data_IF_053887086703
#
_entry.id   IF_053887086703
#
_cell.length_a   1.000
_cell.length_b   1.000
_cell.length_c   1.000
_cell.angle_alpha   90.00
_cell.angle_beta   90.00
_cell.angle_gamma   90.00
#
_symmetry.space_group_name_H-M   'P 1'
#
loop_
_entity.id
_entity.type
_entity.pdbx_description
1 polymer ?
#
# COMPACT_ATOMS: atom_id res chain seq x y z
N UNK A 1 -42.28 -18.49 58.57
CA UNK A 1 -42.00 -17.46 57.30
C UNK A 1 -40.21 -18.45 57.52
N UNK A 2 -39.95 -18.26 56.40
CA UNK A 2 -39.14 -17.41 55.58
C UNK A 2 -37.23 -18.50 56.43
N UNK A 3 -36.57 -18.65 55.65
CA UNK A 3 -35.92 -19.12 54.35
C UNK A 3 -34.87 -19.94 54.70
N UNK A 4 -34.79 -21.18 53.28
CA UNK A 4 -33.73 -22.31 53.31
C UNK A 4 -32.25 -21.93 53.39
N UNK A 5 -31.63 -22.09 54.23
CA UNK A 5 -29.81 -21.90 54.05
C UNK A 5 -28.75 -22.91 53.33
N UNK A 6 -28.83 -21.65 52.21
CA UNK A 6 -27.59 -22.10 51.71
C UNK A 6 -26.73 -23.50 51.86
N UNK A 7 -26.19 -24.55 50.94
CA UNK A 7 -25.18 -25.01 50.38
C UNK A 7 -24.70 -24.85 49.45
N UNK A 8 -23.60 -23.98 49.46
CA UNK A 8 -22.84 -23.17 48.14
C UNK A 8 -22.12 -24.61 47.18
N UNK A 9 -22.58 -24.94 46.23
CA UNK A 9 -21.04 -26.04 45.52
C UNK A 9 -19.94 -25.23 45.11
N UNK A 10 -19.29 -25.38 45.66
CA UNK A 10 -17.56 -24.75 45.01
C UNK A 10 -17.16 -25.21 43.67
N UNK A 11 -18.02 -24.76 42.56
CA UNK A 11 -17.08 -24.77 41.02
C UNK A 11 -15.88 -23.99 41.30
N UNK A 12 -14.65 -24.84 41.44
CA UNK A 12 -12.99 -24.22 41.42
C UNK A 12 -13.42 -24.13 39.74
N UNK A 13 -13.43 -22.92 39.27
CA UNK A 13 -12.95 -22.59 38.20
C UNK A 13 -10.93 -22.08 38.41
N UNK A 14 -10.55 -22.81 38.28
CA UNK A 14 -8.99 -22.23 37.84
C UNK A 14 -8.97 -21.35 36.90
N UNK A 15 -8.46 -20.22 37.49
CA UNK A 15 -8.17 -19.04 36.04
C UNK A 15 -6.94 -19.57 36.05
N UNK A 16 -6.59 -20.65 34.89
CA UNK A 16 -5.29 -20.54 34.08
C UNK A 16 -4.73 -19.28 33.94
N UNK A 17 -3.87 -18.19 34.35
CA UNK A 17 -3.18 -17.30 34.17
C UNK A 17 -2.86 -17.60 32.96
N UNK A 18 -3.45 -17.57 31.53
CA UNK A 18 -2.93 -17.58 30.38
C UNK A 18 -2.17 -16.08 30.06
N UNK A 19 -0.78 -16.80 29.66
CA UNK A 19 0.52 -15.85 28.90
C UNK A 19 0.07 -15.92 27.33
N UNK A 20 -1.34 -15.94 27.18
CA UNK A 20 -1.90 -15.51 25.68
C UNK A 20 -2.03 -14.14 26.05
N UNK A 21 -1.32 -13.01 25.48
CA UNK A 21 -1.36 -12.65 24.41
C UNK A 21 -0.42 -12.12 23.57
N UNK A 22 0.92 -11.73 23.91
CA UNK A 22 1.76 -10.94 23.74
C UNK A 22 2.70 -11.66 22.36
N UNK A 23 2.32 -12.87 22.19
CA UNK A 23 2.77 -13.08 20.77
C UNK A 23 1.67 -13.42 19.53
N UNK A 24 0.38 -12.75 19.29
CA UNK A 24 -0.69 -13.10 18.85
C UNK A 24 -0.82 -11.53 18.26
N UNK A 25 -0.32 -10.57 18.97
CA UNK A 25 -0.49 -9.38 18.54
C UNK A 25 0.67 -8.50 17.58
N UNK A 26 1.55 -9.23 17.64
CA UNK A 26 2.85 -9.08 16.89
C UNK A 26 2.23 -9.52 14.93
N UNK A 27 1.41 -10.53 14.87
CA UNK A 27 0.59 -11.00 13.57
C UNK A 27 -0.67 -10.11 13.15
N UNK A 28 -0.92 -9.74 14.26
CA UNK A 28 -2.03 -8.70 13.22
C UNK A 28 -1.90 -6.97 13.12
N UNK A 29 -0.94 -6.42 13.07
CA UNK A 29 -0.45 -5.47 12.59
C UNK A 29 -0.05 -5.76 10.89
N UNK A 30 -0.79 -6.41 10.28
CA UNK A 30 -1.04 -6.27 8.74
C UNK A 30 -1.74 -4.76 8.39
N UNK A 31 -0.37 -3.88 8.94
CA UNK A 31 -1.46 -2.22 8.46
C UNK A 31 -1.94 -2.53 6.76
N UNK A 32 -2.97 -2.57 6.97
CA UNK A 32 -4.00 -2.72 5.74
C UNK A 32 -3.95 -1.46 5.51
N UNK A 33 -3.43 -1.19 3.97
CA UNK A 33 -3.22 -0.44 3.45
C UNK A 33 -4.33 0.06 2.96
N UNK A 34 -5.23 1.12 3.19
CA UNK A 34 -6.49 1.30 2.58
C UNK A 34 -6.71 1.46 1.20
N UNK A 35 -7.83 0.64 0.34
CA UNK A 35 -8.28 1.36 -0.87
C UNK A 35 -7.96 2.29 -1.65
N UNK A 36 -8.24 3.74 -0.35
CA UNK A 36 -8.84 4.85 -0.75
C UNK A 36 -7.33 5.60 -0.55
N UNK A 37 -6.45 5.25 0.00
CA UNK A 37 -5.00 5.46 0.13
C UNK A 37 -3.77 4.94 -1.03
N UNK A 38 -4.34 3.64 -1.99
CA UNK A 38 -3.80 3.05 -3.38
C UNK A 38 -4.60 3.45 -4.06
N UNK A 39 -5.69 3.91 -4.62
CA UNK A 39 -6.25 4.90 -5.20
C UNK A 39 -5.81 6.44 -5.34
N UNK A 40 -5.39 7.02 -4.14
CA UNK A 40 -4.97 8.07 -4.11
C UNK A 40 -3.75 8.13 -4.50
N UNK A 41 -2.66 7.59 -4.20
CA UNK A 41 -1.76 7.24 -4.85
C UNK A 41 -1.07 6.76 -6.07
N UNK A 42 -1.98 5.88 -6.54
CA UNK A 42 -2.09 5.19 -8.23
C UNK A 42 -2.68 7.40 -9.51
N UNK A 43 -3.48 7.80 -8.38
CA UNK A 43 -4.12 8.76 -9.09
C UNK A 43 -3.26 10.14 -9.40
N UNK A 44 -2.31 10.26 -8.40
CA UNK A 44 -1.33 11.02 -8.30
C UNK A 44 0.10 10.68 -8.69
N UNK A 45 0.33 9.11 -9.35
CA UNK A 45 1.23 8.51 -10.20
C UNK A 45 1.04 8.57 -11.91
N UNK A 46 -0.33 8.29 -12.09
CA UNK A 46 -0.79 8.21 -13.14
C UNK A 46 -0.66 9.93 -13.43
N UNK A 47 -1.17 10.88 -12.98
CA UNK A 47 -1.43 12.31 -13.39
C UNK A 47 0.11 12.80 -13.83
N UNK A 48 1.00 12.39 -12.58
CA UNK A 48 2.39 12.46 -12.90
C UNK A 48 2.94 12.08 -14.54
N UNK A 49 2.95 10.93 -14.93
CA UNK A 49 3.17 10.71 -16.29
C UNK A 49 2.38 11.14 -17.20
N UNK A 50 1.04 10.72 -17.14
CA UNK A 50 0.15 11.74 -18.08
C UNK A 50 0.68 13.07 -18.37
N UNK A 51 0.85 14.20 -17.46
CA UNK A 51 1.91 15.53 -17.89
C UNK A 51 3.01 14.87 -17.89
N UNK A 52 4.06 14.62 -17.80
CA UNK A 52 5.51 14.03 -18.48
C UNK A 52 5.44 13.41 -19.54
N UNK A 53 4.84 12.43 -20.05
CA UNK A 53 5.19 11.65 -21.60
C UNK A 53 3.77 11.99 -22.11
N UNK A 54 3.10 13.03 -21.85
CA UNK A 54 1.44 13.24 -22.90
C UNK A 54 0.63 11.84 -23.40
N UNK A 55 0.53 11.21 -21.71
CA UNK A 55 -0.40 10.49 -22.47
C UNK A 55 -2.01 10.49 -22.91
N UNK A 56 -2.51 9.65 -23.45
CA UNK A 56 -3.81 9.61 -24.26
C UNK A 56 -4.87 9.45 -22.77
N UNK A 57 -5.87 9.11 -23.06
CA UNK A 57 -6.86 9.15 -22.18
C UNK A 57 -6.71 7.22 -21.75
N UNK A 58 -6.49 6.58 -23.37
CA UNK A 58 -6.78 5.15 -22.93
C UNK A 58 -5.31 3.91 -22.33
N UNK A 59 -4.43 5.51 -22.93
CA UNK A 59 -3.00 5.26 -21.80
C UNK A 59 -3.05 5.26 -20.44
N UNK A 60 -4.09 6.35 -20.05
CA UNK A 60 -3.54 6.82 -18.63
C UNK A 60 -4.47 5.58 -17.85
N UNK A 61 -5.76 5.04 -18.47
CA UNK A 61 -6.55 4.12 -17.77
C UNK A 61 -5.67 2.56 -17.58
N UNK A 62 -4.97 2.71 -18.59
CA UNK A 62 -3.74 1.09 -18.33
C UNK A 62 -2.92 1.18 -17.57
N UNK A 63 -2.44 2.47 -17.80
CA UNK A 63 -1.36 3.29 -16.36
C UNK A 63 -2.04 3.28 -15.19
N UNK A 64 -3.21 3.79 -14.90
CA UNK A 64 -3.59 3.74 -13.31
C UNK A 64 -3.55 1.92 -13.35
N UNK A 65 -4.26 1.10 -13.82
CA UNK A 65 -4.66 -0.61 -14.15
C UNK A 65 -2.72 -0.67 -13.31
N UNK A 66 -2.24 -0.70 -14.06
CA UNK A 66 -0.69 -0.73 -14.00
C UNK A 66 -0.05 -0.55 -12.02
N UNK A 67 -0.03 0.68 -12.05
CA UNK A 67 0.05 1.25 -10.81
C UNK A 67 -0.64 0.69 -9.59
N UNK A 68 -1.78 0.47 -10.06
CA UNK A 68 -2.85 0.12 -8.57
C UNK A 68 -2.15 -1.22 -8.46
N UNK A 69 -1.91 -2.39 -9.59
CA UNK A 69 -1.82 -3.74 -9.43
C UNK A 69 -0.46 -3.45 -8.21
N UNK A 70 0.63 -2.48 -9.25
CA UNK A 70 1.91 -2.60 -8.57
C UNK A 70 2.02 -2.11 -7.37
N UNK A 71 0.83 -0.98 -6.65
CA UNK A 71 0.87 -0.93 -5.11
C UNK A 71 0.08 -1.78 -4.39
N UNK A 72 -0.57 -2.67 -5.15
CA UNK A 72 -1.52 -3.48 -3.96
C UNK A 72 -0.12 -4.95 -4.06
N UNK A 73 1.06 -5.29 -4.93
CA UNK A 73 2.22 -5.95 -4.83
C UNK A 73 2.21 -5.84 -3.06
N UNK A 74 3.21 -7.12 -2.81
CA UNK A 74 3.59 -7.30 -1.53
C UNK A 74 4.75 -6.33 -1.21
N UNK A 75 5.31 -5.98 -1.46
CA UNK A 75 6.76 -5.66 -2.06
C UNK A 75 6.01 -3.45 -1.26
N UNK A 76 5.16 -3.18 -2.10
CA UNK A 76 4.49 -1.96 -2.17
C UNK A 76 3.93 -1.75 -0.71
N UNK A 77 2.95 -2.98 -0.87
CA UNK A 77 2.28 -3.18 0.90
C UNK A 77 3.41 -2.79 1.86
N UNK A 78 4.37 -3.58 1.69
CA UNK A 78 5.21 -3.15 2.75
C UNK A 78 5.89 -1.92 2.75
N UNK A 79 6.62 -1.42 2.07
CA UNK A 79 6.73 0.28 1.70
C UNK A 79 5.26 1.42 2.45
N UNK A 80 4.15 1.35 2.06
CA UNK A 80 3.03 1.73 2.04
C UNK A 80 2.79 1.25 3.69
N UNK A 81 2.62 0.59 4.07
CA UNK A 81 2.64 0.00 5.72
C UNK A 81 3.41 0.94 6.67
N UNK A 82 5.29 1.40 6.12
CA UNK A 82 6.03 2.32 6.61
C UNK A 82 5.64 3.24 6.79
N UNK A 83 4.54 4.10 6.12
CA UNK A 83 4.30 5.17 6.09
C UNK A 83 3.57 5.83 7.15
N UNK A 84 2.75 4.84 8.11
CA UNK A 84 2.25 5.19 9.12
C UNK A 84 1.22 5.65 9.21
N UNK A 85 0.37 5.90 7.40
CA UNK A 85 -1.07 7.00 7.71
C UNK A 85 -1.48 5.37 6.69
N UNK A 86 -2.73 5.78 7.13
CA UNK A 86 -3.91 5.44 5.71
C UNK A 86 -4.84 6.90 5.34
N UNK A 87 -4.17 7.72 4.91
CA UNK A 87 -4.76 8.64 4.42
C UNK A 87 -3.93 9.72 3.51
N UNK A 88 -4.35 9.44 2.04
CA UNK A 88 -3.56 10.14 1.20
C UNK A 88 -3.08 11.67 1.64
N UNK A 89 -3.87 12.11 2.02
CA UNK A 89 -3.85 13.81 2.37
C UNK A 89 -2.91 13.78 3.54
N UNK A 90 -2.56 13.06 4.36
CA UNK A 90 -0.92 12.70 5.52
C UNK A 90 -0.16 12.15 4.70
N UNK A 91 0.10 11.51 3.48
CA UNK A 91 1.08 11.30 2.47
C UNK A 91 2.04 12.40 2.56
N UNK A 92 3.09 12.54 2.80
CA UNK A 92 4.21 13.58 2.05
C UNK A 92 4.53 13.93 0.85
N UNK A 93 5.15 14.63 0.75
CA UNK A 93 5.66 14.68 -1.18
C UNK A 93 7.26 14.10 -1.33
N UNK A 94 7.67 13.82 -0.07
CA UNK A 94 8.75 12.83 -0.23
C UNK A 94 8.40 11.05 -0.30
N UNK A 95 7.18 10.89 0.52
CA UNK A 95 6.42 9.46 0.08
C UNK A 95 6.01 9.79 -1.02
N UNK A 96 5.46 10.39 -1.47
CA UNK A 96 4.81 10.26 -2.95
C UNK A 96 6.37 10.24 -4.05
N UNK A 97 7.27 11.03 -3.88
CA UNK A 97 8.52 10.44 -4.57
C UNK A 97 8.79 9.26 -4.22
N UNK A 98 9.15 8.59 -3.51
CA UNK A 98 9.41 7.34 -2.77
C UNK A 98 8.88 6.52 -3.84
N UNK A 99 7.52 6.11 -3.34
CA UNK A 99 6.60 5.73 -4.81
C UNK A 99 6.96 5.84 -5.51
N UNK A 100 7.02 6.71 -6.33
CA UNK A 100 7.64 7.32 -7.87
C UNK A 100 9.07 6.60 -7.78
N UNK A 101 9.97 6.42 -7.22
CA UNK A 101 11.48 5.76 -7.24
C UNK A 101 10.95 4.34 -7.10
N UNK A 102 10.16 3.73 -6.61
CA UNK A 102 10.26 2.56 -6.27
C UNK A 102 9.45 2.01 -7.57
N UNK A 103 8.46 2.46 -8.00
CA UNK A 103 8.00 2.27 -9.25
C UNK A 103 9.15 2.37 -10.99
N UNK A 104 9.41 3.38 -10.64
CA UNK A 104 11.01 3.61 -11.85
C UNK A 104 12.35 2.49 -11.47
N UNK A 105 11.97 1.95 -10.20
CA UNK A 105 13.52 0.99 -10.12
C UNK A 105 12.78 -0.44 -10.18
N UNK A 106 10.71 -0.79 -10.25
CA UNK A 106 10.86 -2.27 -10.83
C UNK A 106 10.94 -2.75 -11.90
N UNK A 107 11.53 -3.96 -12.60
CA UNK A 107 11.28 -4.30 -13.61
C UNK A 107 9.67 -4.84 -14.33
N UNK A 108 9.00 -5.01 -13.23
CA UNK A 108 7.63 -5.51 -13.89
C UNK A 108 6.72 -4.27 -14.01
N UNK A 109 7.04 -3.29 -13.24
CA UNK A 109 6.20 -1.84 -13.98
C UNK A 109 7.04 -1.17 -14.99
N UNK A 110 8.51 -1.06 -15.43
CA UNK A 110 8.78 -0.55 -16.41
C UNK A 110 8.51 -1.35 -17.60
N UNK A 111 8.65 -2.77 -17.65
CA UNK A 111 7.63 -3.90 -18.50
C UNK A 111 6.32 -3.52 -18.96
N UNK A 112 5.71 -3.29 -18.00
CA UNK A 112 3.89 -3.03 -18.35
C UNK A 112 4.04 -1.38 -18.81
N UNK A 113 5.25 -0.84 -18.49
CA UNK A 113 4.53 0.59 -18.87
C UNK A 113 5.63 0.84 -20.03
N UNK A 114 6.36 -0.15 -20.78
CA UNK A 114 7.16 -0.06 -22.41
C UNK A 114 5.92 -0.65 -23.29
N UNK A 115 4.84 -1.59 -22.69
CA UNK A 115 3.90 -2.25 -23.26
C UNK A 115 2.72 -1.08 -23.72
N UNK A 116 2.65 -0.15 -23.09
CA UNK A 116 1.44 0.91 -23.18
C UNK A 116 1.76 2.25 -23.97
N UNK A 117 3.03 2.14 -23.69
CA UNK A 117 3.63 3.57 -24.18
C UNK A 117 4.34 3.39 -25.62
N UNK A 118 3.95 4.57 -26.57
CA UNK A 118 4.48 4.41 -28.10
C UNK A 118 5.87 4.96 -27.94
N UNK A 119 6.55 4.64 -29.41
CA UNK A 119 7.79 4.85 -29.05
C UNK A 119 8.72 6.05 -28.93
N UNK A 120 8.05 6.93 -29.07
CA UNK A 120 8.48 8.55 -28.61
C UNK A 120 8.19 8.73 -27.03
N UNK A 121 7.17 8.04 -26.54
CA UNK A 121 6.64 8.16 -25.40
C UNK A 121 8.39 6.96 -24.48
N UNK A 122 8.58 6.06 -24.60
CA UNK A 122 9.55 5.15 -24.42
C UNK A 122 10.48 5.93 -24.11
N UNK A 123 11.25 6.32 -25.03
CA UNK A 123 12.24 7.28 -25.02
C UNK A 123 12.46 8.53 -23.92
N UNK A 124 11.26 9.38 -23.95
CA UNK A 124 11.04 10.20 -23.01
C UNK A 124 11.42 9.26 -21.63
N UNK A 125 10.89 8.22 -21.44
CA UNK A 125 10.25 7.23 -19.97
C UNK A 125 12.06 6.72 -19.29
N UNK A 126 12.16 6.72 -20.50
CA UNK A 126 14.06 6.33 -20.51
C UNK A 126 14.59 7.48 -19.72
N UNK A 127 14.37 8.19 -19.76
CA UNK A 127 15.01 9.84 -19.37
C UNK A 127 14.45 10.14 -18.05
N UNK A 128 13.30 9.67 -17.58
CA UNK A 128 12.41 10.10 -16.59
C UNK A 128 13.70 9.15 -15.72
N UNK A 129 13.67 7.24 -16.18
CA UNK A 129 14.07 6.26 -15.16
C UNK A 129 16.15 7.22 -14.67
N UNK A 130 16.45 7.39 -15.50
CA UNK A 130 17.93 7.79 -15.57
C UNK A 130 18.09 9.45 -15.13
N UNK A 131 17.50 9.95 -14.06
CA UNK A 131 17.64 11.33 -13.62
C UNK A 131 19.30 11.71 -14.32
N UNK A 132 19.69 12.26 -15.09
CA UNK A 132 20.79 12.64 -15.40
C UNK A 132 21.43 13.27 -14.50
N UNK A 133 22.32 13.26 -13.67
CA UNK A 133 23.14 14.24 -12.67
C UNK A 133 23.46 15.05 -13.45
N UNK A 134 22.30 16.26 -12.95
CA UNK A 134 23.11 17.54 -13.32
C UNK A 134 23.27 18.40 -12.03
#
# INVERSE_FOLDING_TARGET
MKKVLSLLIAVVVTTTVSAQDLKSLSSSAKSSVTSSLIDGLAGNQVKKFAKKLNLNESQQEQVSSLVVSQLKSEKFQKMLGSFGTTNISEVTPEQKQEVTKALLSDPEFKGGMSKILDDGQKKMFSSIESPTEK
#
